data_IF_151879006854
#
_entry.id   IF_151879006854
#
_cell.length_a   1.000
_cell.length_b   1.000
_cell.length_c   1.000
_cell.angle_alpha   90.00
_cell.angle_beta   90.00
_cell.angle_gamma   90.00
#
_symmetry.space_group_name_H-M   'P 1'
#
loop_
_entity.id
_entity.type
_entity.pdbx_description
1 polymer ?
#
# COMPACT_ATOMS: atom_id res chain seq x y z
N UNK A 1 11.33 26.67 -44.98
CA UNK A 1 9.50 27.11 -44.90
C UNK A 1 9.39 27.49 -43.44
N UNK A 2 8.78 28.71 -43.14
CA UNK A 2 8.75 29.47 -42.27
C UNK A 2 7.78 29.35 -41.46
N UNK A 3 7.67 28.26 -40.85
CA UNK A 3 6.65 28.08 -39.48
C UNK A 3 7.01 27.70 -38.23
N UNK A 4 8.14 29.01 -37.72
CA UNK A 4 8.29 28.54 -36.49
C UNK A 4 8.20 30.25 -36.19
N UNK A 5 7.78 30.94 -37.08
CA UNK A 5 8.20 32.73 -36.06
C UNK A 5 6.44 33.20 -36.28
N UNK A 6 5.61 32.43 -37.21
CA UNK A 6 3.89 33.18 -36.99
C UNK A 6 3.07 33.09 -35.41
N UNK A 7 3.92 32.67 -34.65
CA UNK A 7 2.92 32.14 -33.06
C UNK A 7 3.24 33.57 -32.39
N UNK A 8 4.12 34.79 -32.53
CA UNK A 8 4.77 35.08 -31.58
C UNK A 8 3.77 36.44 -31.95
N UNK A 9 3.96 37.15 -33.18
CA UNK A 9 3.18 38.33 -33.19
C UNK A 9 1.56 38.44 -32.97
N UNK A 10 1.03 37.43 -33.51
CA UNK A 10 -0.42 37.17 -33.27
C UNK A 10 -1.01 37.01 -31.78
N UNK A 11 0.11 35.90 -30.83
CA UNK A 11 -0.20 35.64 -29.98
C UNK A 11 -0.23 36.76 -28.55
N UNK A 12 1.20 37.98 -29.28
CA UNK A 12 0.98 38.97 -28.33
C UNK A 12 -0.17 40.11 -28.39
N UNK A 13 -0.92 39.79 -29.69
CA UNK A 13 -2.52 41.05 -29.63
C UNK A 13 -3.82 39.81 -29.30
N UNK A 14 -3.61 38.89 -28.56
CA UNK A 14 -4.11 37.98 -28.34
C UNK A 14 -4.54 38.60 -26.64
N UNK A 15 -2.99 37.91 -25.94
CA UNK A 15 -2.81 37.78 -24.74
C UNK A 15 -1.79 39.04 -24.00
N UNK A 16 -2.03 39.58 -22.86
CA UNK A 16 -0.80 40.41 -22.76
C UNK A 16 0.17 39.37 -21.76
N UNK A 17 1.16 39.44 -21.45
CA UNK A 17 2.16 38.84 -20.24
C UNK A 17 1.18 38.77 -18.87
N UNK A 18 0.95 39.51 -18.53
CA UNK A 18 -0.02 39.62 -17.30
C UNK A 18 -1.27 38.31 -17.58
N UNK A 19 -1.95 38.43 -18.31
CA UNK A 19 -2.85 37.35 -18.61
C UNK A 19 -2.47 36.33 -18.47
N UNK A 20 -1.19 35.41 -19.52
CA UNK A 20 -0.53 34.59 -19.44
C UNK A 20 -0.06 33.70 -18.30
N UNK A 21 0.32 34.82 -17.52
CA UNK A 21 0.79 35.21 -16.13
C UNK A 21 0.01 34.06 -15.09
N UNK A 22 -0.96 35.03 -14.75
CA UNK A 22 -2.14 34.43 -13.96
C UNK A 22 -2.82 33.61 -14.75
N UNK A 23 -3.04 32.99 -15.67
CA UNK A 23 -3.87 32.23 -16.14
C UNK A 23 -2.75 30.72 -16.18
N UNK A 24 -1.74 30.25 -16.27
CA UNK A 24 -0.66 29.85 -15.69
C UNK A 24 -0.53 29.63 -14.05
N UNK A 25 -0.92 30.68 -13.08
CA UNK A 25 -0.92 30.18 -11.66
C UNK A 25 -2.26 29.76 -11.38
N UNK A 26 -2.92 29.87 -12.25
CA UNK A 26 -4.48 29.36 -12.00
C UNK A 26 -4.58 28.07 -12.34
N UNK A 27 -3.73 27.29 -13.39
CA UNK A 27 -3.62 25.98 -13.86
C UNK A 27 -2.79 25.47 -12.96
N UNK A 28 -1.31 25.82 -12.55
CA UNK A 28 -0.90 25.04 -11.00
C UNK A 28 -1.81 25.23 -9.62
N UNK A 29 -2.06 26.08 -9.04
CA UNK A 29 -3.49 26.01 -8.08
C UNK A 29 -4.19 24.69 -8.53
N UNK A 30 -4.86 25.25 -9.21
CA UNK A 30 -6.41 24.15 -9.45
C UNK A 30 -5.10 22.30 -9.86
N UNK A 31 -4.18 22.25 -10.68
CA UNK A 31 -3.39 20.63 -10.53
C UNK A 31 -2.83 20.53 -9.09
N UNK A 32 -2.27 21.57 -8.46
CA UNK A 32 -2.27 21.53 -6.74
C UNK A 32 -3.65 20.67 -5.48
N UNK A 33 -4.81 21.70 -5.97
CA UNK A 33 -5.50 21.04 -5.31
C UNK A 33 -6.40 19.74 -5.50
N UNK A 34 -6.41 19.48 -7.04
CA UNK A 34 -6.52 18.04 -7.50
C UNK A 34 -5.99 17.02 -6.96
N UNK A 35 -4.81 17.23 -6.77
CA UNK A 35 -4.00 16.13 -5.94
C UNK A 35 -3.85 16.10 -4.82
N UNK A 36 -4.18 17.49 -4.13
CA UNK A 36 -4.27 17.65 -3.00
C UNK A 36 -6.28 16.55 -2.16
N UNK A 37 -7.08 16.67 -2.94
CA UNK A 37 -7.84 16.23 -2.92
C UNK A 37 -8.09 14.52 -3.31
N UNK A 38 -7.61 13.96 -4.10
CA UNK A 38 -6.88 12.74 -4.30
C UNK A 38 -6.62 12.04 -3.25
N UNK A 39 -5.30 12.91 -2.43
CA UNK A 39 -4.61 12.16 -1.65
C UNK A 39 -5.96 12.55 -0.15
N UNK A 40 -7.02 13.34 -0.20
CA UNK A 40 -7.70 13.14 0.95
C UNK A 40 -8.45 12.34 0.80
N UNK A 41 -9.28 11.90 -0.69
CA UNK A 41 -9.93 11.13 -0.44
C UNK A 41 -9.60 9.83 -0.13
N UNK A 42 -8.33 8.88 -0.38
CA UNK A 42 -7.57 8.20 -0.16
C UNK A 42 -7.19 8.32 1.17
N UNK A 43 -7.04 9.17 2.13
CA UNK A 43 -6.72 9.43 3.64
C UNK A 43 -8.07 8.65 4.24
N UNK A 44 -9.32 9.04 3.09
CA UNK A 44 -10.61 9.11 4.69
C UNK A 44 -11.01 7.64 4.31
N UNK A 45 -10.55 6.99 2.90
CA UNK A 45 -10.81 5.80 2.86
C UNK A 45 -10.36 4.84 3.55
N UNK A 46 -8.91 5.15 3.39
CA UNK A 46 -7.65 4.10 4.67
C UNK A 46 -8.48 4.84 6.21
N UNK A 47 -8.85 6.11 6.84
CA UNK A 47 -9.55 6.24 8.09
C UNK A 47 -10.58 5.26 8.44
N UNK A 48 -11.64 5.28 7.17
CA UNK A 48 -12.92 4.69 7.23
C UNK A 48 -12.88 2.85 7.23
N UNK A 49 -11.47 2.08 6.51
CA UNK A 49 -11.30 0.81 6.65
C UNK A 49 -10.86 1.04 8.02
N UNK A 50 -10.22 1.67 8.41
CA UNK A 50 -9.33 1.65 9.75
C UNK A 50 -10.60 1.66 10.92
N UNK A 51 -11.37 2.33 11.14
CA UNK A 51 -12.52 2.94 11.90
C UNK A 51 -13.47 1.58 11.80
N UNK A 52 -13.85 1.06 10.56
CA UNK A 52 -14.45 -0.36 10.23
C UNK A 52 -13.96 -1.40 11.28
N UNK A 53 -13.09 -1.58 10.65
CA UNK A 53 -12.26 -3.06 11.13
C UNK A 53 -11.60 -2.59 12.63
N UNK A 54 -11.32 -1.90 13.14
CA UNK A 54 -10.67 -1.37 14.58
C UNK A 54 -9.13 -2.34 14.21
N UNK A 55 -8.42 -1.76 15.58
CA UNK A 55 -7.29 -2.74 15.69
C UNK A 55 -7.66 -4.34 15.72
N UNK A 56 -8.20 -5.01 15.06
CA UNK A 56 -9.29 -6.32 15.32
C UNK A 56 -7.83 -6.69 14.47
N UNK A 57 -6.88 -7.94 15.21
CA UNK A 57 -6.07 -8.76 14.17
C UNK A 57 -6.93 -9.66 13.29
N UNK A 58 -6.24 -8.69 11.91
CA UNK A 58 -6.81 -9.37 10.66
C UNK A 58 -6.87 -10.87 10.40
N UNK A 59 -7.58 -11.62 10.60
CA UNK A 59 -7.03 -12.99 10.37
C UNK A 59 -7.20 -12.91 8.64
N UNK A 60 -5.81 -13.50 8.35
CA UNK A 60 -5.97 -13.06 6.76
C UNK A 60 -5.78 -14.51 6.06
N UNK A 61 -6.38 -15.12 5.21
CA UNK A 61 -6.70 -16.11 4.52
C UNK A 61 -6.02 -16.28 2.91
N UNK A 62 -5.04 -16.87 2.85
CA UNK A 62 -3.98 -16.97 1.92
C UNK A 62 -4.45 -18.27 1.22
N UNK A 63 -4.33 -18.57 -0.19
CA UNK A 63 -4.41 -20.06 -0.71
C UNK A 63 -2.81 -20.21 -1.38
N UNK A 64 -1.93 -18.96 -1.53
CA UNK A 64 -0.67 -18.70 -1.38
C UNK A 64 0.08 -17.61 -1.16
N UNK A 65 1.27 -17.86 -0.23
CA UNK A 65 1.55 -16.64 0.34
C UNK A 65 3.43 -16.85 -0.13
N UNK A 66 4.10 -15.92 -0.67
CA UNK A 66 5.09 -15.49 -1.39
C UNK A 66 5.93 -14.54 0.01
N UNK A 67 6.74 -14.80 0.52
CA UNK A 67 7.55 -13.46 1.18
C UNK A 67 8.63 -13.82 0.70
N UNK A 68 9.25 -12.41 0.72
CA UNK A 68 10.38 -12.11 0.69
C UNK A 68 11.18 -11.56 2.04
N UNK A 69 11.82 -12.11 2.75
CA UNK A 69 12.75 -11.72 3.97
C UNK A 69 11.81 -12.67 5.05
N UNK A 70 11.71 -12.17 6.05
CA UNK A 70 11.50 -12.92 7.11
C UNK A 70 10.03 -12.88 7.47
N UNK A 71 9.14 -14.20 7.87
CA UNK A 71 7.99 -14.51 8.16
C UNK A 71 7.89 -14.63 10.01
N UNK A 72 7.09 -13.37 10.26
CA UNK A 72 7.00 -13.06 11.89
C UNK A 72 5.33 -13.70 12.09
N UNK A 73 5.37 -14.91 13.09
CA UNK A 73 3.86 -15.57 13.60
C UNK A 73 4.26 -15.20 14.93
N UNK A 74 3.63 -13.79 15.60
CA UNK A 74 3.33 -13.42 17.27
C UNK A 74 2.30 -14.54 17.23
N UNK A 75 2.81 -15.27 19.06
CA UNK A 75 1.91 -16.01 19.62
C UNK A 75 1.29 -15.54 20.70
N UNK A 76 0.75 -15.48 21.17
CA UNK A 76 0.12 -15.30 22.58
C UNK A 76 0.75 -16.33 23.31
N UNK A 77 1.89 -16.38 23.93
CA UNK A 77 2.24 -17.47 24.96
C UNK A 77 1.75 -17.75 26.19
N UNK A 78 0.41 -18.90 25.64
CA UNK A 78 -0.08 -18.99 26.91
C UNK A 78 0.49 -20.35 27.35
N UNK A 79 1.38 -20.86 26.73
CA UNK A 79 1.87 -21.88 27.58
C UNK A 79 2.99 -21.71 28.56
N UNK A 80 2.25 -22.14 29.74
CA UNK A 80 2.49 -22.55 31.37
C UNK A 80 3.44 -23.29 30.44
N UNK A 81 4.67 -23.32 31.37
CA UNK A 81 5.99 -24.29 31.31
C UNK A 81 5.54 -25.77 31.69
N UNK A 82 4.87 -25.93 30.51
CA UNK A 82 4.57 -27.80 30.63
C UNK A 82 5.73 -28.17 29.69
N UNK A 83 6.41 -29.70 30.27
CA UNK A 83 7.57 -30.20 29.22
C UNK A 83 6.43 -30.61 28.36
N UNK A 84 7.18 -30.52 27.24
CA UNK A 84 6.69 -30.93 25.82
C UNK A 84 5.92 -32.51 25.66
N UNK A 85 4.94 -32.42 25.51
CA UNK A 85 4.60 -34.13 25.38
C UNK A 85 5.54 -35.25 24.45
N UNK A 86 6.11 -36.31 25.21
CA UNK A 86 6.91 -36.86 24.35
C UNK A 86 6.39 -37.63 22.94
N UNK A 87 5.35 -37.29 22.38
CA UNK A 87 5.17 -37.64 20.84
C UNK A 87 4.30 -36.29 20.38
N UNK A 88 4.54 -35.80 19.36
CA UNK A 88 3.91 -34.97 18.44
C UNK A 88 2.40 -35.95 18.25
N UNK A 89 1.37 -34.99 18.35
CA UNK A 89 0.15 -35.31 18.04
C UNK A 89 0.13 -35.11 16.10
N UNK A 90 1.00 -34.84 15.24
CA UNK A 90 1.29 -34.63 13.95
C UNK A 90 2.23 -33.36 13.67
N UNK A 91 2.55 -33.52 12.33
CA UNK A 91 3.35 -32.81 11.48
C UNK A 91 2.44 -32.19 10.63
N UNK A 92 2.92 -30.62 10.29
CA UNK A 92 2.93 -29.50 9.28
C UNK A 92 3.37 -29.57 8.49
N UNK A 93 3.57 -29.82 7.06
CA UNK A 93 4.26 -30.24 5.63
C UNK A 93 4.48 -28.37 5.46
N UNK A 94 6.04 -28.01 5.59
CA UNK A 94 5.92 -26.58 4.82
C UNK A 94 7.29 -27.12 3.80
N UNK A 95 7.25 -26.16 2.45
CA UNK A 95 8.04 -26.09 1.61
C UNK A 95 9.14 -24.94 1.92
N UNK A 96 10.64 -25.12 2.00
CA UNK A 96 11.20 -23.65 2.82
C UNK A 96 12.57 -24.34 1.71
N UNK A 97 11.92 -23.25 0.24
CA UNK A 97 12.88 -22.87 -0.76
C UNK A 97 12.76 -24.47 -1.67
N UNK A 98 13.95 -25.34 -1.86
CA UNK A 98 13.49 -26.98 -2.46
C UNK A 98 13.43 -28.10 -1.68
N UNK A 99 13.36 -27.48 -0.27
CA UNK A 99 12.99 -28.57 0.91
C UNK A 99 11.58 -29.18 1.56
N UNK A 100 10.98 -29.78 1.94
CA UNK A 100 10.23 -29.85 2.54
C UNK A 100 10.45 -30.27 3.87
N UNK A 101 9.82 -29.38 4.71
CA UNK A 101 10.31 -29.54 6.33
C UNK A 101 8.74 -30.23 6.76
N UNK A 102 9.47 -30.72 7.99
CA UNK A 102 8.02 -31.60 9.13
C UNK A 102 7.95 -30.59 10.27
N UNK A 103 7.28 -29.56 10.54
CA UNK A 103 6.90 -28.69 11.80
C UNK A 103 6.05 -29.76 12.69
N UNK A 104 6.35 -30.20 13.96
CA UNK A 104 5.45 -30.89 14.74
C UNK A 104 4.40 -29.80 15.58
N UNK A 105 3.34 -30.60 15.55
CA UNK A 105 2.33 -29.86 16.17
C UNK A 105 2.16 -31.29 17.72
N UNK A 106 1.94 -30.18 18.67
CA UNK A 106 1.14 -30.81 19.54
C UNK A 106 -0.42 -30.07 20.02
N UNK A 107 -1.40 -31.33 20.34
CA UNK A 107 -2.40 -30.98 20.92
C UNK A 107 -2.46 -30.87 22.21
N UNK A 108 -3.19 -29.88 22.73
CA UNK A 108 -3.69 -29.73 24.23
C UNK A 108 -4.24 -30.82 24.84
#
# INVERSE_FOLDING_TARGET
TSWRIIINDNFKKLYTKDEVDANLKNYQLETELNETLKLYVKAQSLKNYALKNGNKEVDFSAKNLNVFGELILPSASDLNETTLPQSPSGFIKLKVGDKVVKVPYYKE
#
